data_IF_905403627007
#
_entry.id   IF_905403627007
#
_cell.length_a   1.000
_cell.length_b   1.000
_cell.length_c   1.000
_cell.angle_alpha   90.00
_cell.angle_beta   90.00
_cell.angle_gamma   90.00
#
_symmetry.space_group_name_H-M   'P 1'
#
loop_
_entity.id
_entity.type
_entity.pdbx_description
1 polymer ?
#
# COMPACT_ATOMS: atom_id res chain seq x y z
N UNK A 1 29.47 -41.76 -43.17
CA UNK A 1 29.04 -42.30 -42.78
C UNK A 1 28.01 -42.08 -40.80
N UNK A 2 27.17 -40.97 -41.18
CA UNK A 2 26.08 -41.01 -40.03
C UNK A 2 25.04 -40.69 -40.54
N UNK A 3 24.41 -42.03 -39.68
CA UNK A 3 23.15 -42.64 -39.73
C UNK A 3 22.11 -41.85 -39.71
N UNK A 4 21.04 -41.22 -40.63
CA UNK A 4 20.27 -40.52 -40.67
C UNK A 4 18.96 -41.45 -39.92
N UNK A 5 18.67 -40.79 -39.03
CA UNK A 5 16.96 -41.68 -37.84
C UNK A 5 17.93 -42.10 -36.27
N UNK A 6 18.57 -40.97 -35.55
CA UNK A 6 18.61 -40.85 -34.46
C UNK A 6 17.16 -40.61 -33.89
N UNK A 7 16.66 -41.35 -33.29
CA UNK A 7 15.84 -40.69 -32.63
C UNK A 7 15.93 -40.37 -31.13
N UNK A 8 16.03 -38.92 -30.65
CA UNK A 8 15.98 -38.73 -29.12
C UNK A 8 14.47 -39.03 -28.83
N UNK A 9 14.37 -39.89 -27.59
CA UNK A 9 13.31 -39.85 -26.70
C UNK A 9 13.62 -39.26 -25.38
N UNK A 10 12.49 -38.39 -25.12
CA UNK A 10 12.78 -37.63 -23.87
C UNK A 10 11.58 -38.11 -22.96
N UNK A 11 11.90 -39.24 -21.80
CA UNK A 11 10.57 -39.47 -20.70
C UNK A 11 10.32 -38.53 -19.76
N UNK A 12 9.18 -37.68 -20.06
CA UNK A 12 8.16 -36.88 -18.95
C UNK A 12 7.62 -37.35 -17.89
N UNK A 13 8.26 -37.15 -16.91
CA UNK A 13 7.35 -37.93 -15.79
C UNK A 13 5.61 -37.42 -15.84
N UNK A 14 5.05 -38.03 -16.00
CA UNK A 14 3.33 -38.36 -15.69
C UNK A 14 2.94 -36.81 -15.06
N UNK A 15 2.28 -35.73 -15.25
CA UNK A 15 1.72 -35.04 -14.27
C UNK A 15 1.43 -35.27 -13.65
N UNK A 16 0.12 -36.11 -13.54
CA UNK A 16 -0.65 -36.56 -12.43
C UNK A 16 0.09 -37.41 -11.18
N UNK A 17 0.91 -37.55 -11.26
CA UNK A 17 2.36 -38.01 -10.23
C UNK A 17 3.21 -37.45 -9.77
N UNK A 18 3.87 -36.71 -10.99
CA UNK A 18 4.45 -35.59 -10.05
C UNK A 18 3.87 -33.97 -9.35
N UNK A 19 2.44 -34.58 -9.18
CA UNK A 19 2.14 -33.03 -8.59
C UNK A 19 0.99 -33.93 -7.09
N UNK A 20 1.26 -35.33 -7.05
CA UNK A 20 0.86 -35.94 -5.94
C UNK A 20 2.16 -36.37 -4.79
N UNK A 21 3.41 -36.07 -5.77
CA UNK A 21 5.22 -36.97 -5.28
C UNK A 21 5.62 -36.01 -4.90
N UNK A 22 5.90 -35.40 -3.36
CA UNK A 22 6.48 -33.99 -3.93
C UNK A 22 8.01 -34.55 -3.85
N UNK A 23 8.95 -33.94 -4.99
CA UNK A 23 10.26 -33.95 -5.86
C UNK A 23 11.42 -34.77 -4.64
N UNK A 24 10.92 -34.27 -3.15
CA UNK A 24 11.92 -34.21 -2.55
C UNK A 24 11.57 -34.66 -0.81
N UNK A 25 10.48 -35.21 -0.72
CA UNK A 25 9.96 -36.07 0.90
C UNK A 25 10.99 -37.59 0.84
N UNK A 26 11.42 -37.32 2.43
CA UNK A 26 12.10 -38.49 3.02
C UNK A 26 11.12 -39.28 3.84
N UNK A 27 10.53 -40.70 3.43
CA UNK A 27 9.57 -40.99 4.11
C UNK A 27 9.46 -40.89 5.27
N UNK A 28 8.03 -40.58 5.76
CA UNK A 28 7.87 -40.21 7.72
C UNK A 28 7.83 -40.99 8.17
N UNK A 29 9.31 -41.53 9.43
CA UNK A 29 8.48 -42.72 10.27
C UNK A 29 7.23 -42.39 10.65
N UNK A 30 6.34 -43.61 10.84
CA UNK A 30 4.90 -43.28 11.41
C UNK A 30 4.89 -44.08 12.78
N UNK A 31 5.15 -43.26 13.74
CA UNK A 31 5.53 -43.93 15.32
C UNK A 31 4.18 -44.02 15.30
N UNK A 32 3.38 -45.19 16.53
CA UNK A 32 2.03 -44.42 16.64
C UNK A 32 2.62 -43.25 17.80
N UNK A 33 1.85 -42.69 17.44
CA UNK A 33 1.44 -41.53 18.65
C UNK A 33 0.34 -41.75 19.04
N UNK A 34 0.80 -41.57 20.98
CA UNK A 34 0.13 -41.66 22.15
C UNK A 34 -1.66 -40.89 21.62
N UNK A 35 -2.50 -41.20 21.05
CA UNK A 35 -3.50 -40.30 21.22
C UNK A 35 -3.68 -39.67 23.02
N UNK A 36 -3.52 -38.48 23.38
CA UNK A 36 -4.55 -38.07 24.26
C UNK A 36 -5.57 -38.24 24.91
N UNK A 37 -6.13 -38.50 25.88
CA UNK A 37 -7.43 -38.79 26.50
C UNK A 37 -7.99 -37.44 26.30
N UNK A 38 -9.48 -37.25 25.66
CA UNK A 38 -10.52 -36.58 25.47
C UNK A 38 -10.66 -35.82 26.82
N UNK A 39 -10.54 -34.40 26.86
CA UNK A 39 -11.16 -33.63 27.95
C UNK A 39 -12.62 -33.65 28.23
N UNK A 40 -12.84 -34.21 29.58
CA UNK A 40 -14.22 -34.02 29.36
C UNK A 40 -14.68 -32.63 29.76
N UNK A 41 -16.01 -32.62 29.17
CA UNK A 41 -17.08 -31.02 29.29
C UNK A 41 -16.89 -30.61 30.06
N UNK A 42 -17.34 -31.36 31.35
CA UNK A 42 -17.71 -30.71 32.51
C UNK A 42 -16.31 -30.71 33.42
N UNK A 43 -15.18 -31.08 33.37
CA UNK A 43 -13.79 -30.46 33.60
C UNK A 43 -13.44 -28.94 33.05
N UNK A 44 -14.34 -28.38 31.73
CA UNK A 44 -13.60 -27.19 31.75
C UNK A 44 -14.96 -26.41 32.14
N UNK A 45 -13.83 -25.63 33.38
CA UNK A 45 -14.30 -24.38 33.77
C UNK A 45 -14.63 -23.25 32.68
N UNK A 46 -15.65 -22.87 32.18
CA UNK A 46 -15.90 -22.00 31.80
C UNK A 46 -15.54 -20.50 32.85
N UNK A 47 -14.99 -20.11 33.60
CA UNK A 47 -14.98 -18.60 34.19
C UNK A 47 -15.09 -17.37 33.20
N UNK A 48 -15.51 -17.67 31.89
CA UNK A 48 -15.63 -16.67 31.12
C UNK A 48 -16.64 -15.85 31.60
N UNK A 49 -16.97 -14.78 32.86
CA UNK A 49 -17.66 -13.74 32.52
C UNK A 49 -17.99 -12.96 31.30
N UNK A 50 -18.90 -13.03 30.89
CA UNK A 50 -18.87 -12.18 29.66
C UNK A 50 -18.59 -11.13 29.54
N UNK A 51 -17.65 -10.99 29.29
CA UNK A 51 -17.14 -9.58 29.69
C UNK A 51 -17.86 -8.50 28.97
N UNK A 52 -18.23 -7.59 29.65
CA UNK A 52 -18.96 -6.52 28.71
C UNK A 52 -18.20 -5.67 27.60
N UNK A 53 -18.80 -5.69 26.45
CA UNK A 53 -18.17 -5.61 24.94
C UNK A 53 -17.85 -4.59 25.13
N UNK A 54 -16.99 -3.73 24.58
CA UNK A 54 -16.73 -2.01 24.48
C UNK A 54 -18.01 -1.51 23.87
N UNK A 55 -17.88 -0.70 24.55
CA UNK A 55 -18.89 0.34 24.32
C UNK A 55 -18.52 1.47 22.68
N UNK A 56 -19.42 2.05 22.50
CA UNK A 56 -19.36 2.52 20.92
C UNK A 56 -18.21 3.49 21.47
N UNK A 57 -18.79 4.43 22.59
CA UNK A 57 -17.46 4.82 22.58
C UNK A 57 -15.69 5.04 23.09
N UNK A 58 -15.41 3.49 23.36
CA UNK A 58 -14.34 3.12 23.79
C UNK A 58 -13.95 2.73 22.38
N UNK A 59 -15.07 2.10 21.97
CA UNK A 59 -14.57 1.64 20.02
C UNK A 59 -13.98 2.62 19.31
N UNK A 60 -14.65 4.25 19.43
CA UNK A 60 -14.64 4.78 18.49
C UNK A 60 -13.19 5.71 19.20
N UNK A 61 -12.72 5.60 20.37
CA UNK A 61 -11.70 5.87 21.22
C UNK A 61 -10.31 5.26 20.46
N UNK A 62 -10.64 4.10 20.45
CA UNK A 62 -9.73 3.16 20.07
C UNK A 62 -9.31 3.10 18.50
N UNK A 63 -10.60 3.74 18.02
CA UNK A 63 -10.12 3.92 16.43
C UNK A 63 -9.55 5.10 16.03
N UNK A 64 -9.62 6.24 17.19
CA UNK A 64 -8.69 7.46 16.98
C UNK A 64 -7.86 7.60 16.38
N UNK A 65 -7.17 8.29 15.61
CA UNK A 65 -5.88 8.20 15.20
C UNK A 65 -5.07 9.57 16.02
N UNK A 66 -5.10 9.18 17.76
CA UNK A 66 -4.30 10.05 18.66
C UNK A 66 -3.40 9.56 18.91
N UNK A 67 -2.07 9.57 18.16
CA UNK A 67 -1.11 9.26 18.35
C UNK A 67 -0.39 8.71 17.00
N UNK A 68 -0.94 8.49 15.91
CA UNK A 68 -0.31 7.55 14.62
C UNK A 68 1.19 9.21 14.52
N UNK A 69 1.91 9.53 14.47
CA UNK A 69 2.87 10.55 13.48
C UNK A 69 3.35 9.65 12.04
N UNK A 70 2.47 10.51 11.18
CA UNK A 70 3.09 9.93 9.98
C UNK A 70 4.55 9.69 9.92
N UNK A 71 5.16 8.08 9.32
CA UNK A 71 6.32 8.64 9.10
C UNK A 71 6.94 8.84 8.26
N UNK A 72 8.05 10.25 8.74
CA UNK A 72 8.14 11.37 7.58
C UNK A 72 9.14 10.99 5.97
N UNK A 73 9.54 9.63 6.48
CA UNK A 73 9.78 8.93 4.82
C UNK A 73 9.18 8.07 4.10
N UNK A 74 7.94 8.35 4.69
CA UNK A 74 7.00 7.96 4.01
C UNK A 74 5.55 9.04 3.81
N UNK A 75 5.14 8.96 2.19
CA UNK A 75 4.15 10.46 1.52
C UNK A 75 2.65 9.56 2.51
N UNK A 76 2.87 11.05 3.08
CA UNK A 76 1.36 10.99 3.73
C UNK A 76 0.35 10.71 2.65
N UNK A 77 -1.16 9.69 2.99
CA UNK A 77 -2.29 9.53 2.50
C UNK A 77 -3.21 10.94 2.09
N UNK A 78 -3.30 10.69 1.10
CA UNK A 78 -4.68 12.09 0.79
C UNK A 78 -6.13 11.39 1.16
N UNK A 79 -6.13 12.47 1.70
CA UNK A 79 -7.81 12.17 2.52
C UNK A 79 -8.82 12.50 1.20
N UNK A 80 -9.98 11.74 1.11
CA UNK A 80 -11.29 12.27 0.45
C UNK A 80 -11.77 13.57 0.34
N UNK A 81 -12.02 14.32 1.56
CA UNK A 81 -11.48 15.77 1.78
C UNK A 81 -10.72 16.50 1.16
N UNK A 82 -9.69 16.02 1.17
CA UNK A 82 -8.48 17.09 0.80
C UNK A 82 -8.40 16.99 -1.13
N UNK A 83 -8.90 15.29 -1.48
CA UNK A 83 -9.18 15.28 -2.62
C UNK A 83 -10.29 16.45 -3.50
N UNK A 84 -12.00 16.32 -2.59
CA UNK A 84 -12.42 16.94 -2.43
C UNK A 84 -13.20 18.65 -2.78
N UNK A 85 -11.94 19.21 -2.12
CA UNK A 85 -11.92 20.47 -2.04
C UNK A 85 -10.97 20.67 -3.31
N UNK A 86 -9.98 19.76 -3.71
CA UNK A 86 -9.26 20.40 -5.19
C UNK A 86 -10.26 20.51 -6.13
N UNK A 87 -11.12 19.55 -6.22
CA UNK A 87 -11.82 19.34 -7.45
C UNK A 87 -12.78 20.45 -7.28
N UNK A 88 -13.13 20.52 -5.80
CA UNK A 88 -14.24 21.98 -6.15
C UNK A 88 -13.57 23.05 -6.51
N UNK A 89 -12.69 23.60 -6.12
CA UNK A 89 -11.95 24.85 -6.40
C UNK A 89 -11.37 24.97 -7.94
N UNK A 90 -10.83 23.90 -8.29
CA UNK A 90 -10.41 23.93 -9.58
C UNK A 90 -11.46 23.80 -10.66
N UNK A 91 -12.26 22.95 -10.19
CA UNK A 91 -13.48 22.13 -11.28
C UNK A 91 -14.67 23.29 -11.20
N UNK A 92 -15.28 23.14 -9.83
CA UNK A 92 -16.41 24.19 -9.21
C UNK A 92 -16.45 25.49 -9.34
N UNK A 93 -14.90 25.99 -8.66
CA UNK A 93 -14.43 27.27 -8.93
C UNK A 93 -15.02 27.77 -7.66
N UNK A 94 -15.14 27.38 -6.37
CA UNK A 94 -15.40 27.77 -4.85
C UNK A 94 -14.89 29.14 -4.45
N UNK A 95 -15.43 30.43 -3.78
CA UNK A 95 -14.71 31.30 -2.78
C UNK A 95 -14.56 30.57 -1.72
N UNK A 96 -14.86 29.72 -1.19
CA UNK A 96 -14.50 29.58 0.26
C UNK A 96 -12.79 29.47 0.23
N UNK A 97 -12.47 30.24 0.99
CA UNK A 97 -10.77 30.61 1.55
C UNK A 97 -10.25 29.19 2.41
N UNK A 98 -10.95 28.68 3.18
CA UNK A 98 -10.41 27.33 4.20
C UNK A 98 -10.45 26.54 2.74
N UNK A 99 -11.12 25.99 1.72
CA UNK A 99 -11.39 25.17 0.60
C UNK A 99 -9.77 25.25 -0.14
N UNK A 100 -9.82 26.76 -0.60
CA UNK A 100 -9.05 27.34 -1.24
C UNK A 100 -7.54 26.92 -0.55
N UNK A 101 -7.53 27.41 0.01
CA UNK A 101 -6.00 27.10 1.31
C UNK A 101 -5.61 25.51 1.24
N UNK A 102 -6.94 24.71 2.04
CA UNK A 102 -6.43 23.20 2.18
C UNK A 102 -5.85 22.92 1.05
N UNK A 103 -6.30 23.05 -0.54
CA UNK A 103 -6.46 23.03 -1.92
C UNK A 103 -5.21 23.49 -2.39
N UNK A 104 -4.75 24.13 -2.30
CA UNK A 104 -3.48 24.68 -2.80
C UNK A 104 -2.24 24.03 -1.62
N UNK A 105 -2.49 23.75 -0.29
CA UNK A 105 -1.67 23.23 0.52
C UNK A 105 -1.26 21.54 0.36
N UNK A 106 -2.54 20.71 -0.46
CA UNK A 106 -2.42 19.62 -1.05
C UNK A 106 -2.04 19.36 -2.06
N UNK A 107 -2.03 20.29 -3.17
CA UNK A 107 -1.55 20.34 -4.33
C UNK A 107 -0.09 20.66 -4.53
N UNK A 108 0.90 21.48 -3.26
CA UNK A 108 1.78 21.99 -3.01
C UNK A 108 2.67 20.58 -2.41
N UNK A 109 1.75 19.67 -1.47
CA UNK A 109 2.19 18.24 -0.86
C UNK A 109 2.22 17.09 -2.20
N UNK A 110 1.71 16.98 -2.81
CA UNK A 110 1.81 16.58 -4.47
C UNK A 110 2.10 16.99 -5.84
N UNK A 111 3.34 18.25 -5.90
CA UNK A 111 3.57 18.97 -6.71
C UNK A 111 4.94 17.77 -7.85
N UNK A 112 5.25 16.79 -6.94
CA UNK A 112 6.36 15.75 -7.49
C UNK A 112 5.67 14.51 -7.76
N UNK A 113 4.26 14.34 -7.89
CA UNK A 113 3.62 12.87 -8.02
C UNK A 113 2.60 12.77 -9.74
N UNK A 114 2.67 11.98 -9.85
CA UNK A 114 1.95 11.62 -11.23
C UNK A 114 0.19 12.62 -11.07
N UNK A 115 -0.13 12.54 -9.98
CA UNK A 115 -1.31 13.02 -9.68
C UNK A 115 -1.62 14.70 -9.94
N UNK A 116 -0.34 15.49 -9.13
CA UNK A 116 -0.10 16.48 -9.59
C UNK A 116 -0.14 16.99 -11.41
N UNK A 117 0.26 15.83 -11.88
CA UNK A 117 0.64 16.33 -13.58
C UNK A 117 -0.97 15.72 -14.03
N UNK A 118 -1.36 15.26 -13.78
CA UNK A 118 -3.40 14.75 -14.03
C UNK A 118 -4.02 15.66 -13.64
N UNK A 119 -3.87 17.08 -12.20
CA UNK A 119 -4.49 18.28 -12.33
C UNK A 119 -4.08 19.21 -13.32
N UNK A 120 -2.68 19.03 -13.62
CA UNK A 120 -2.70 20.46 -14.90
C UNK A 120 -2.25 19.95 -16.13
N UNK A 121 -2.67 18.61 -16.55
CA UNK A 121 -2.88 18.17 -18.08
C UNK A 121 -4.03 17.62 -18.23
N UNK A 122 -4.45 17.03 -17.66
CA UNK A 122 -5.41 16.36 -18.37
C UNK A 122 -6.79 16.76 -17.81
N UNK A 123 -7.13 18.16 -16.92
CA UNK A 123 -8.30 18.79 -16.89
C UNK A 123 -8.44 20.14 -17.20
N UNK A 124 -7.67 20.98 -17.89
CA UNK A 124 -7.35 21.95 -18.53
C UNK A 124 -7.36 22.90 -17.73
N UNK A 125 -7.17 22.66 -16.27
CA UNK A 125 -7.31 23.45 -15.03
C UNK A 125 -6.03 24.42 -14.41
N UNK A 126 -5.45 24.73 -15.39
CA UNK A 126 -4.05 25.00 -15.25
C UNK A 126 -3.67 26.11 -14.69
N UNK A 127 -4.90 26.78 -15.83
CA UNK A 127 -4.47 28.37 -15.14
C UNK A 127 -5.12 28.48 -14.28
N UNK A 128 -5.67 27.83 -13.38
CA UNK A 128 -6.99 27.74 -12.23
C UNK A 128 -5.67 27.23 -11.41
N UNK A 129 -5.24 26.06 -11.43
CA UNK A 129 -4.36 26.03 -10.30
C UNK A 129 -3.06 26.33 -10.10
N UNK A 130 -2.09 27.15 -11.62
CA UNK A 130 -1.14 27.97 -11.75
C UNK A 130 -1.28 29.33 -10.57
N UNK A 131 -3.23 29.59 -10.50
CA UNK A 131 -3.29 30.63 -10.00
C UNK A 131 -3.51 30.82 -8.38
N UNK A 132 -3.89 29.67 -8.08
CA UNK A 132 -4.22 29.07 -7.02
C UNK A 132 -2.33 29.15 -5.77
N UNK A 133 -2.02 28.04 -6.43
CA UNK A 133 -0.31 27.94 -6.10
C UNK A 133 0.22 29.25 -5.82
N UNK A 134 0.12 30.14 -6.64
CA UNK A 134 0.64 31.68 -6.96
C UNK A 134 0.29 32.71 -5.80
N UNK A 135 -1.18 32.53 -5.48
CA UNK A 135 -2.14 33.29 -4.47
C UNK A 135 -2.02 32.72 -3.16
N UNK A 136 -1.73 31.52 -2.91
CA UNK A 136 -2.20 31.24 -1.71
C UNK A 136 -0.26 30.13 -0.62
N UNK A 137 0.42 30.46 -1.63
CA UNK A 137 1.97 29.94 -1.34
C UNK A 137 2.60 30.97 -0.60
N UNK A 138 3.07 30.91 0.19
CA UNK A 138 3.75 32.17 1.60
C UNK A 138 5.13 32.69 0.24
N UNK A 139 5.60 31.78 -0.67
CA UNK A 139 6.98 31.85 -1.32
C UNK A 139 6.85 32.06 -2.69
N UNK A 140 6.66 33.16 -3.50
CA UNK A 140 6.61 33.36 -4.90
C UNK A 140 8.11 33.43 -5.19
N UNK A 141 8.91 31.97 -5.04
CA UNK A 141 10.22 31.93 -4.69
C UNK A 141 10.24 30.76 -5.79
N UNK A 142 10.27 30.44 -6.75
CA UNK A 142 10.77 29.06 -7.81
C UNK A 142 11.67 28.37 -7.12
N UNK A 143 10.85 27.03 -6.16
CA UNK A 143 11.78 26.44 -5.54
C UNK A 143 12.95 25.96 -6.60
N UNK A 144 13.91 26.37 -6.49
CA UNK A 144 15.17 25.76 -7.71
C UNK A 144 14.98 23.98 -7.68
N UNK A 145 14.68 23.66 -9.05
CA UNK A 145 14.60 22.60 -9.23
C UNK A 145 15.55 21.49 -8.24
N UNK A 146 16.06 21.26 -7.26
CA UNK A 146 16.64 20.44 -6.98
C UNK A 146 16.60 18.92 -8.24
N UNK A 147 17.19 19.47 -9.05
CA UNK A 147 17.86 18.36 -9.91
C UNK A 147 17.96 17.20 -8.94
N UNK A 148 16.70 16.36 -8.80
CA UNK A 148 16.90 14.80 -7.86
C UNK A 148 18.76 14.02 -8.96
N UNK A 149 19.86 14.53 -8.03
CA UNK A 149 21.25 13.94 -8.61
C UNK A 149 20.65 12.67 -8.39
N UNK A 150 20.75 11.67 -9.84
CA UNK A 150 19.96 10.51 -9.96
C UNK A 150 20.93 9.76 -8.86
N UNK A 151 20.90 9.48 -7.93
CA UNK A 151 21.75 8.48 -6.69
C UNK A 151 21.91 7.07 -7.50
N UNK A 152 22.55 7.33 -8.50
CA UNK A 152 23.55 5.70 -9.02
C UNK A 152 23.94 5.31 -8.20
N UNK A 153 23.09 4.16 -7.85
CA UNK A 153 23.33 2.95 -6.80
C UNK A 153 24.66 2.09 -7.56
N UNK A 154 25.88 2.23 -7.09
CA UNK A 154 26.82 1.46 -7.96
C UNK A 154 26.70 0.05 -7.13
N UNK A 155 25.68 -0.95 -7.94
CA UNK A 155 25.40 -2.52 -7.55
C UNK A 155 26.40 -2.95 -7.55
N UNK A 156 27.93 -2.70 -8.30
CA UNK A 156 29.17 -3.58 -8.08
C UNK A 156 29.84 -3.46 -6.69
N UNK A 157 29.33 -2.33 -5.53
CA UNK A 157 29.86 -2.36 -4.42
C UNK A 157 29.13 -3.38 -3.32
N UNK A 158 28.36 -4.36 -3.82
CA UNK A 158 27.68 -5.37 -3.30
C UNK A 158 27.58 -6.61 -3.94
N UNK A 159 27.92 -7.07 -5.09
CA UNK A 159 28.72 -8.60 -5.78
C UNK A 159 29.99 -8.24 -5.42
#
# INVERSE_FOLDING_TARGET
NEVIGKTKIVYLEDPEVARKTPTRSEPMKKEPIEEDEDINPDDVIDDFTPKKGLTESEKRELMSNDGCVPDPDFSRALTFEELDNVADVLISGTDDRKKIRNAAETLYQLQDTDLFRFFSTELSTQSQLEKLLRENMPNGKETSKQSLEQIGIDWNKYM
#
